data_IF_808971660300
#
_entry.id   IF_808971660300
#
_cell.length_a   1.000
_cell.length_b   1.000
_cell.length_c   1.000
_cell.angle_alpha   90.00
_cell.angle_beta   90.00
_cell.angle_gamma   90.00
#
_symmetry.space_group_name_H-M   'P 1'
#
loop_
_entity.id
_entity.type
_entity.pdbx_description
1 polymer ?
#
# COMPACT_ATOMS: atom_id res chain seq x y z
N UNK A 1 -13.16 -15.21 0.33
CA UNK A 1 -14.05 -14.04 -0.61
C UNK A 1 -13.01 -12.95 -0.93
N UNK A 2 -12.54 -12.41 -1.76
CA UNK A 2 -12.24 -11.21 -2.59
C UNK A 2 -12.87 -10.29 -2.44
N UNK A 3 -13.35 -9.13 -2.03
CA UNK A 3 -14.29 -8.08 -1.81
C UNK A 3 -14.34 -7.56 -3.54
N UNK A 4 -13.08 -6.83 -3.98
CA UNK A 4 -12.56 -5.80 -5.37
C UNK A 4 -12.79 -7.09 -6.35
N UNK A 5 -13.31 -8.31 -6.40
CA UNK A 5 -13.60 -9.56 -7.81
C UNK A 5 -14.80 -8.73 -7.81
N UNK A 6 -15.49 -9.25 -6.89
CA UNK A 6 -17.33 -8.58 -7.23
C UNK A 6 -17.32 -6.77 -7.19
N UNK A 7 -17.60 -6.62 -8.40
CA UNK A 7 -17.77 -4.96 -8.83
C UNK A 7 -18.86 -4.58 -7.88
N UNK A 8 -20.24 -5.03 -7.81
CA UNK A 8 -21.34 -4.63 -7.58
C UNK A 8 -21.23 -4.26 -5.94
N UNK A 9 -20.99 -5.77 -4.97
CA UNK A 9 -21.03 -5.76 -4.09
C UNK A 9 -19.75 -4.56 -3.39
N UNK A 10 -18.78 -4.54 -4.09
CA UNK A 10 -17.46 -3.65 -3.78
C UNK A 10 -18.16 -2.17 -3.82
N UNK A 11 -18.59 -2.14 -4.88
CA UNK A 11 -19.02 -0.36 -4.92
C UNK A 11 -20.43 -0.14 -4.27
N UNK A 12 -21.49 -1.08 -3.72
CA UNK A 12 -22.23 -0.91 -2.39
C UNK A 12 -21.76 -0.72 -1.56
N UNK A 13 -21.15 -1.38 -0.80
CA UNK A 13 -20.38 -1.66 0.44
C UNK A 13 -19.65 -0.59 1.07
N UNK A 14 -18.73 -0.17 -0.40
CA UNK A 14 -17.80 0.94 -0.33
C UNK A 14 -18.81 2.63 -0.21
N UNK A 15 -20.19 2.20 -0.77
CA UNK A 15 -20.96 3.93 -0.66
C UNK A 15 -21.45 3.87 0.71
N UNK A 16 -21.97 2.51 1.03
CA UNK A 16 -22.35 2.45 2.80
C UNK A 16 -21.86 2.75 3.97
N UNK A 17 -20.62 2.13 3.41
CA UNK A 17 -19.80 2.68 4.61
C UNK A 17 -19.14 3.59 4.68
N UNK A 18 -19.02 4.56 3.78
CA UNK A 18 -18.64 6.18 3.42
C UNK A 18 -19.62 6.80 4.62
N UNK A 19 -21.40 6.63 4.12
CA UNK A 19 -22.19 6.62 4.74
C UNK A 19 -22.13 6.99 6.24
N UNK A 20 -21.51 5.70 6.83
CA UNK A 20 -21.91 5.67 7.94
C UNK A 20 -20.72 5.52 8.56
N UNK A 21 -19.24 6.15 8.13
CA UNK A 21 -18.24 6.54 8.92
C UNK A 21 -18.23 7.80 8.71
N UNK A 22 -19.02 8.42 7.60
CA UNK A 22 -18.84 10.20 7.22
C UNK A 22 -17.62 10.21 6.63
N UNK A 23 -16.84 9.68 5.73
CA UNK A 23 -15.61 9.54 4.97
C UNK A 23 -15.97 9.34 3.05
N UNK A 24 -14.91 10.05 2.63
CA UNK A 24 -15.30 10.16 0.74
C UNK A 24 -15.01 8.56 0.22
N UNK A 25 -15.92 8.11 -0.29
CA UNK A 25 -15.68 6.68 -0.76
C UNK A 25 -14.54 6.27 -1.24
N UNK A 26 -13.91 7.30 -2.02
CA UNK A 26 -12.26 6.85 -2.24
C UNK A 26 -11.56 6.44 -1.45
N UNK A 27 -11.73 6.76 -0.48
CA UNK A 27 -11.11 7.10 1.15
C UNK A 27 -11.18 5.36 1.64
N UNK A 28 -12.54 4.73 1.45
CA UNK A 28 -13.13 3.40 1.97
C UNK A 28 -11.94 2.34 1.02
N UNK A 29 -12.43 2.73 -0.38
CA UNK A 29 -11.26 2.20 -1.67
C UNK A 29 -10.12 1.59 -1.45
N UNK A 30 -9.39 2.92 -1.13
CA UNK A 30 -8.15 3.06 -1.21
C UNK A 30 -7.77 2.58 0.13
N UNK A 31 -7.98 2.68 1.29
CA UNK A 31 -7.92 1.66 2.71
C UNK A 31 -7.72 0.48 2.40
N UNK A 32 -9.13 -0.18 1.59
CA UNK A 32 -9.24 -1.78 1.48
C UNK A 32 -8.13 -1.90 0.91
N UNK A 33 -7.77 -1.21 -0.18
CA UNK A 33 -6.58 -1.84 -1.06
C UNK A 33 -4.95 -1.66 -0.33
N UNK A 34 -5.13 -0.73 0.65
CA UNK A 34 -3.82 -1.05 1.65
C UNK A 34 -4.19 -1.92 2.25
N UNK A 35 -5.06 -2.60 2.76
CA UNK A 35 -4.68 -3.43 3.91
C UNK A 35 -4.59 -4.85 2.74
N UNK A 36 -5.04 -4.59 1.44
CA UNK A 36 -4.74 -6.28 0.56
C UNK A 36 -3.19 -5.78 0.69
N UNK A 37 -2.73 -4.96 0.49
CA UNK A 37 -1.20 -4.21 -0.12
C UNK A 37 -0.37 -4.90 1.32
N UNK A 38 -0.56 -5.20 2.28
CA UNK A 38 -0.23 -5.46 3.70
C UNK A 38 -0.23 -6.64 3.77
N UNK A 39 -1.74 -7.35 3.46
CA UNK A 39 -1.84 -8.41 4.02
C UNK A 39 -0.97 -9.45 3.00
N UNK A 40 -0.94 -9.00 1.38
CA UNK A 40 0.13 -9.56 0.65
C UNK A 40 1.44 -9.83 1.07
N UNK A 41 2.04 -8.68 1.53
CA UNK A 41 3.47 -8.64 1.90
C UNK A 41 3.54 -9.52 3.17
N UNK A 42 2.75 -9.61 4.35
CA UNK A 42 3.12 -10.58 5.52
C UNK A 42 2.52 -11.91 5.59
N UNK A 43 2.07 -12.40 3.84
CA UNK A 43 2.00 -13.81 2.85
C UNK A 43 3.21 -13.96 2.35
N UNK A 44 4.02 -12.55 2.13
CA UNK A 44 5.17 -13.36 0.88
C UNK A 44 6.39 -13.29 1.87
N UNK A 45 7.39 -13.71 0.62
CA UNK A 45 8.83 -14.41 1.42
C UNK A 45 9.96 -13.05 1.93
N UNK A 46 8.56 -11.68 1.54
CA UNK A 46 9.61 -10.13 1.99
C UNK A 46 9.02 -10.57 3.46
N UNK A 47 8.15 -10.84 4.14
CA UNK A 47 7.79 -9.95 5.24
C UNK A 47 8.76 -9.54 6.69
N UNK A 48 9.32 -10.56 6.54
CA UNK A 48 10.67 -9.97 7.29
C UNK A 48 11.62 -9.22 6.94
N UNK A 49 11.81 -8.94 5.64
CA UNK A 49 12.83 -7.79 4.89
C UNK A 49 12.07 -6.84 4.27
N UNK A 50 10.75 -6.33 4.97
CA UNK A 50 10.05 -4.99 4.75
C UNK A 50 9.71 -4.80 6.20
N UNK A 51 10.22 -2.92 6.46
CA UNK A 51 9.68 -2.51 7.34
C UNK A 51 8.34 -1.39 6.88
N UNK A 52 6.92 -2.08 7.47
CA UNK A 52 6.53 -0.79 7.63
C UNK A 52 6.01 0.56 8.14
N UNK A 53 6.49 1.75 7.66
CA UNK A 53 6.65 2.94 8.48
C UNK A 53 5.97 4.49 7.72
N UNK A 54 5.82 5.43 8.00
CA UNK A 54 5.23 6.09 7.64
C UNK A 54 3.83 6.94 9.13
N UNK A 55 2.95 7.89 8.30
CA UNK A 55 2.15 8.32 8.41
C UNK A 55 1.46 6.97 8.41
N UNK A 56 0.63 6.46 7.57
CA UNK A 56 -0.10 5.22 7.56
C UNK A 56 0.22 3.84 8.30
N UNK A 57 1.22 4.07 8.79
CA UNK A 57 1.85 3.15 10.03
C UNK A 57 1.16 3.48 11.19
N UNK A 58 1.55 4.51 11.74
CA UNK A 58 0.54 5.41 12.95
C UNK A 58 -0.34 4.96 12.84
N UNK A 59 -1.30 5.58 11.64
CA UNK A 59 -3.01 6.00 11.72
C UNK A 59 -3.62 3.81 11.78
N UNK A 60 -2.53 2.90 11.21
CA UNK A 60 -2.75 1.15 11.31
C UNK A 60 -2.41 0.87 12.47
N UNK A 61 -1.21 1.03 12.87
CA UNK A 61 -0.84 0.51 14.07
C UNK A 61 -0.91 1.04 15.40
N UNK A 62 -1.48 2.16 15.34
CA UNK A 62 -1.63 3.55 16.72
C UNK A 62 -2.61 4.36 16.59
N UNK A 63 -4.20 3.63 16.14
CA UNK A 63 -4.94 4.21 15.51
C UNK A 63 -5.29 5.67 16.53
N UNK A 64 -5.46 5.73 17.96
CA UNK A 64 -5.03 7.16 18.23
C UNK A 64 -4.09 8.52 18.04
N UNK A 65 -2.63 7.64 17.83
CA UNK A 65 -1.50 8.24 17.40
C UNK A 65 -1.86 9.57 16.11
N UNK A 66 -2.59 9.40 15.22
CA UNK A 66 -2.81 9.91 14.27
C UNK A 66 -4.47 10.09 13.57
N UNK A 67 -5.43 11.02 13.29
CA UNK A 67 -6.41 11.04 13.16
C UNK A 67 -6.58 11.55 11.63
N UNK A 68 -5.73 11.33 10.40
CA UNK A 68 -5.83 11.63 9.25
C UNK A 68 -5.96 10.60 8.36
N UNK A 69 -6.85 10.08 7.35
CA UNK A 69 -7.03 8.98 6.54
C UNK A 69 -5.45 9.64 5.25
N UNK A 70 -4.66 8.57 5.07
CA UNK A 70 -3.46 8.20 4.77
C UNK A 70 -3.79 7.34 3.37
N UNK A 71 -3.15 8.16 2.25
CA UNK A 71 -3.80 7.32 1.21
C UNK A 71 -2.43 6.37 0.47
N UNK A 72 -1.47 6.60 1.66
CA UNK A 72 0.34 5.87 0.84
C UNK A 72 0.50 4.83 1.49
N UNK A 73 1.46 4.25 1.21
CA UNK A 73 1.93 2.72 1.73
C UNK A 73 3.84 2.76 1.71
N UNK A 74 4.37 3.23 2.72
CA UNK A 74 5.54 3.44 2.70
C UNK A 74 6.15 2.10 3.51
N UNK A 75 6.77 1.75 2.63
CA UNK A 75 7.84 0.45 2.95
C UNK A 75 9.17 0.23 2.67
N UNK A 76 10.14 0.20 4.00
CA UNK A 76 11.40 0.13 3.58
C UNK A 76 12.37 -1.63 3.22
N UNK A 77 12.81 -1.56 2.34
CA UNK A 77 13.28 -3.18 1.79
C UNK A 77 14.75 -3.08 3.30
N UNK A 78 14.90 -4.38 3.81
CA UNK A 78 15.84 -4.35 4.66
C UNK A 78 17.33 -5.26 3.78
N UNK A 79 18.24 -5.01 2.83
CA UNK A 79 18.47 -6.01 2.21
C UNK A 79 19.33 -7.03 2.96
N UNK A 80 19.95 -8.06 2.63
CA UNK A 80 21.00 -8.99 3.30
C UNK A 80 22.70 -8.53 3.28
N UNK A 81 23.60 -8.46 4.02
CA UNK A 81 24.73 -7.73 4.15
C UNK A 81 25.16 -8.26 2.79
N UNK A 82 26.17 -7.35 2.21
CA UNK A 82 26.71 -7.65 0.68
C UNK A 82 26.37 -7.71 -0.36
N UNK A 83 24.60 -7.59 -0.58
CA UNK A 83 24.04 -7.10 -1.96
C UNK A 83 24.51 -5.83 -2.64
N UNK A 84 24.27 -5.81 -3.69
CA UNK A 84 24.82 -4.49 -4.65
C UNK A 84 23.59 -4.20 -4.82
N UNK A 85 23.40 -2.35 -5.40
CA UNK A 85 22.45 -1.54 -6.01
C UNK A 85 21.84 -2.39 -6.80
N UNK A 86 22.21 -3.22 -8.03
CA UNK A 86 21.74 -3.98 -9.07
C UNK A 86 20.71 -4.83 -8.15
N UNK A 87 21.48 -6.12 -7.36
CA UNK A 87 20.39 -6.63 -6.31
C UNK A 87 19.35 -6.52 -5.83
N UNK A 88 19.46 -5.52 -5.08
CA UNK A 88 18.61 -4.65 -4.02
C UNK A 88 17.50 -3.99 -5.05
N UNK A 89 17.96 -3.59 -6.19
CA UNK A 89 17.19 -2.98 -7.65
C UNK A 89 15.96 -3.70 -8.00
N UNK A 90 16.46 -5.32 -7.89
CA UNK A 90 16.18 -6.38 -8.35
C UNK A 90 14.95 -6.80 -7.22
N UNK A 91 15.54 -7.21 -6.25
CA UNK A 91 14.52 -7.31 -5.08
C UNK A 91 13.36 -6.62 -4.91
N UNK A 92 13.56 -4.95 -5.30
CA UNK A 92 12.32 -3.71 -5.03
C UNK A 92 11.18 -4.38 -6.23
N UNK A 93 12.00 -4.55 -7.19
CA UNK A 93 10.68 -5.15 -8.61
C UNK A 93 10.07 -5.85 -8.24
N UNK A 94 10.81 -6.81 -7.55
CA UNK A 94 10.16 -8.38 -7.30
C UNK A 94 8.83 -8.22 -6.19
N UNK A 95 9.23 -7.45 -5.13
CA UNK A 95 8.31 -7.45 -3.93
C UNK A 95 7.29 -6.17 -4.73
N UNK A 96 7.69 -5.26 -5.24
CA UNK A 96 6.69 -4.45 -6.09
C UNK A 96 5.54 -5.23 -6.81
N UNK A 97 6.21 -6.30 -7.83
CA UNK A 97 5.13 -7.00 -8.53
C UNK A 97 4.27 -8.07 -7.70
N UNK A 98 4.65 -8.70 -6.32
CA UNK A 98 3.94 -9.08 -5.38
C UNK A 98 2.93 -8.25 -4.93
N UNK A 99 3.08 -7.63 -4.46
CA UNK A 99 2.69 -6.76 -3.88
C UNK A 99 0.84 -6.40 -4.69
N UNK A 100 1.39 -5.66 -5.94
CA UNK A 100 0.07 -5.15 -6.86
C UNK A 100 0.44 -6.31 -7.56
N UNK A 101 0.16 -7.80 -7.54
CA UNK A 101 -0.27 -8.47 -8.49
C UNK A 101 -1.56 -8.56 -8.20
N UNK A 102 -2.65 -8.33 -9.47
CA UNK A 102 -4.07 -8.68 -9.19
C UNK A 102 -4.62 -7.19 -9.01
N UNK A 103 -4.09 -6.17 -9.33
CA UNK A 103 -4.37 -4.35 -8.82
C UNK A 103 -3.81 -3.89 -10.25
N UNK A 104 -4.90 -3.00 -10.42
CA UNK A 104 -4.77 -2.20 -11.66
C UNK A 104 -3.71 -1.05 -10.97
N UNK A 105 -2.44 -0.73 -11.64
CA UNK A 105 -2.23 0.20 -12.18
C UNK A 105 -2.34 1.28 -12.60
N UNK A 106 -2.07 2.72 -12.41
CA UNK A 106 -2.39 3.80 -12.96
C UNK A 106 -1.16 4.46 -12.55
N UNK A 107 -0.54 4.81 -13.90
CA UNK A 107 0.86 5.85 -13.53
C UNK A 107 0.24 6.89 -13.43
N UNK A 108 0.85 7.63 -12.25
CA UNK A 108 0.82 8.95 -11.86
C UNK A 108 1.53 10.16 -12.54
N UNK A 109 1.11 11.02 -12.81
CA UNK A 109 2.25 12.21 -13.85
C UNK A 109 3.19 12.66 -12.73
N UNK A 110 4.45 12.34 -12.58
CA UNK A 110 5.20 12.50 -11.55
C UNK A 110 5.29 14.03 -10.76
N UNK A 111 5.34 13.97 -9.83
CA UNK A 111 5.93 15.24 -8.53
C UNK A 111 7.37 14.42 -8.29
N UNK A 112 8.50 14.36 -8.60
CA UNK A 112 9.53 14.02 -8.38
C UNK A 112 10.32 15.17 -7.83
N UNK A 113 10.12 15.35 -6.27
CA UNK A 113 11.17 15.72 -5.23
C UNK A 113 12.51 14.60 -5.32
N UNK A 114 13.76 15.20 -5.81
CA UNK A 114 14.72 15.33 -5.54
C UNK A 114 15.47 14.36 -4.49
N UNK A 115 15.14 13.39 -3.71
CA UNK A 115 15.39 12.53 -2.53
C UNK A 115 15.59 10.76 -2.39
N UNK A 116 16.66 10.41 -2.59
CA UNK A 116 16.66 9.03 -2.41
C UNK A 116 15.73 7.51 -3.26
N UNK A 117 16.28 6.41 -2.47
CA UNK A 117 15.28 5.44 -3.34
C UNK A 117 14.31 5.40 -2.62
N UNK A 118 13.04 6.31 -2.76
CA UNK A 118 11.72 6.14 -2.05
C UNK A 118 10.65 5.55 -3.19
N UNK A 119 10.41 4.57 -2.85
CA UNK A 119 9.17 3.69 -3.71
C UNK A 119 7.87 4.19 -2.99
N UNK A 120 7.30 5.23 -3.64
CA UNK A 120 5.70 5.39 -3.23
C UNK A 120 5.14 4.90 -4.35
N UNK A 121 4.20 4.25 -3.45
CA UNK A 121 2.93 3.40 -4.55
C UNK A 121 1.58 4.34 -4.11
N UNK A 122 1.29 4.79 -5.33
CA UNK A 122 -0.05 5.77 -5.38
C UNK A 122 -1.25 5.26 -6.31
N UNK A 123 -2.04 4.81 -5.86
CA UNK A 123 -3.27 4.05 -6.26
C UNK A 123 -4.41 5.33 -6.71
N UNK A 124 -4.33 6.44 -7.59
CA UNK A 124 -5.30 7.08 -8.18
C UNK A 124 -5.85 6.41 -9.25
#
# INVERSE_FOLDING_TARGET
MKLHEDAENFEALSRLTSAYIGIPETAVRRDYLIIMILEKLSRSAYRDQCVFKGGTSLSKCYPESIKRFSEDIDLTYLPEKGMSDKEINRQLKKIERILTSGLCKKSISAERSNSGPMSRFSTK
#
